data_IF_044834132438
#
_entry.id   IF_044834132438
#
_cell.length_a   1.000
_cell.length_b   1.000
_cell.length_c   1.000
_cell.angle_alpha   90.00
_cell.angle_beta   90.00
_cell.angle_gamma   90.00
#
_symmetry.space_group_name_H-M   'P 1'
#
loop_
_entity.id
_entity.type
_entity.pdbx_description
1 polymer ?
#
# COMPACT_ATOMS: atom_id res chain seq x y z
N UNK A 1 -23.09 24.04 7.03
CA UNK A 1 -22.37 23.53 7.80
C UNK A 1 -23.12 22.01 7.55
N UNK A 2 -22.57 20.96 7.19
CA UNK A 2 -23.04 19.87 6.55
C UNK A 2 -22.71 18.69 7.94
N UNK A 3 -24.00 18.70 8.86
CA UNK A 3 -23.82 16.92 9.69
C UNK A 3 -23.13 15.62 9.17
N UNK A 4 -22.10 16.09 9.47
CA UNK A 4 -20.65 14.96 8.83
C UNK A 4 -20.85 13.29 9.41
N UNK A 5 -22.04 13.17 10.29
CA UNK A 5 -21.84 11.81 11.41
C UNK A 5 -22.73 11.17 10.37
N UNK A 6 -22.05 10.65 9.27
CA UNK A 6 -23.04 9.55 8.23
C UNK A 6 -23.43 8.64 9.50
N UNK A 7 -24.25 7.83 9.26
CA UNK A 7 -24.95 7.24 10.12
C UNK A 7 -24.92 5.42 9.23
N UNK A 8 -25.09 4.27 10.26
CA UNK A 8 -24.76 2.74 9.55
C UNK A 8 -25.60 2.75 8.16
N UNK A 9 -26.83 2.92 8.20
CA UNK A 9 -28.01 3.14 6.86
C UNK A 9 -27.39 3.69 5.61
N UNK A 10 -26.73 5.36 5.77
CA UNK A 10 -26.22 6.02 5.01
C UNK A 10 -24.69 5.03 4.56
N UNK A 11 -23.87 4.68 5.11
CA UNK A 11 -22.78 3.54 4.58
C UNK A 11 -23.27 2.78 3.85
N UNK A 12 -24.46 2.33 4.51
CA UNK A 12 -24.78 0.47 3.87
C UNK A 12 -25.27 1.17 2.06
N UNK A 13 -26.01 2.56 2.23
CA UNK A 13 -26.91 2.96 0.97
C UNK A 13 -25.63 3.29 -0.10
N UNK A 14 -24.65 4.10 0.33
CA UNK A 14 -23.34 4.04 -0.05
C UNK A 14 -22.91 3.01 -1.03
N UNK A 15 -22.58 1.88 -0.52
CA UNK A 15 -21.96 0.93 -0.28
C UNK A 15 -23.05 0.47 -1.93
N UNK A 16 -24.43 0.28 -1.36
CA UNK A 16 -24.79 -0.46 -2.33
C UNK A 16 -25.23 0.77 -3.34
N UNK A 17 -24.99 1.85 -3.42
CA UNK A 17 -24.48 2.84 -4.51
C UNK A 17 -23.85 2.29 -5.64
N UNK A 18 -22.53 1.89 -5.22
CA UNK A 18 -21.08 1.89 -5.60
C UNK A 18 -21.68 0.45 -6.64
N UNK A 19 -22.11 -0.64 -5.80
CA UNK A 19 -22.24 -1.68 -6.05
C UNK A 19 -23.48 -1.87 -7.61
N UNK A 20 -24.43 -1.03 -6.97
CA UNK A 20 -25.42 -0.61 -8.46
C UNK A 20 -24.42 -0.06 -9.50
N UNK A 21 -23.70 0.22 -9.61
CA UNK A 21 -23.49 1.38 -10.77
C UNK A 21 -22.93 0.42 -11.79
N UNK A 22 -24.36 0.38 -12.58
CA UNK A 22 -24.24 -0.52 -14.11
C UNK A 22 -24.82 0.38 -15.21
N UNK A 23 -25.84 -0.59 -15.20
CA UNK A 23 -26.74 0.14 -16.98
C UNK A 23 -27.91 1.03 -16.67
N UNK A 24 -28.19 0.58 -15.74
CA UNK A 24 -29.34 1.55 -15.24
C UNK A 24 -28.73 2.94 -14.02
N UNK A 25 -27.64 2.77 -13.44
CA UNK A 25 -27.43 3.51 -12.56
C UNK A 25 -25.90 4.28 -12.69
N UNK A 26 -25.52 5.48 -13.02
CA UNK A 26 -24.40 5.98 -12.38
C UNK A 26 -24.20 5.57 -10.96
N UNK A 27 -23.31 5.23 -10.60
CA UNK A 27 -22.77 4.98 -9.20
C UNK A 27 -22.69 6.67 -8.93
N UNK A 28 -22.07 6.48 -7.03
CA UNK A 28 -22.64 7.26 -6.41
C UNK A 28 -21.40 8.70 -7.11
N UNK A 29 -21.94 9.89 -7.53
CA UNK A 29 -20.93 11.19 -7.75
C UNK A 29 -19.87 11.60 -6.72
N UNK A 30 -19.44 12.55 -7.30
CA UNK A 30 -18.15 12.99 -7.14
C UNK A 30 -18.78 13.75 -5.59
N UNK A 31 -19.69 14.44 -5.22
CA UNK A 31 -20.42 14.87 -3.88
C UNK A 31 -20.95 13.69 -2.79
N UNK A 32 -21.22 12.85 -3.67
CA UNK A 32 -21.37 11.43 -2.25
C UNK A 32 -20.11 10.99 -2.32
N UNK A 33 -19.32 10.82 -2.64
CA UNK A 33 -17.85 10.48 -2.70
C UNK A 33 -17.15 11.44 -1.58
N UNK A 34 -17.46 13.04 -1.80
CA UNK A 34 -16.43 13.67 -0.55
C UNK A 34 -17.18 13.69 0.67
N UNK A 35 -18.51 13.47 0.28
CA UNK A 35 -19.40 13.64 1.68
C UNK A 35 -18.98 11.82 2.49
N UNK A 36 -18.78 11.06 1.82
CA UNK A 36 -17.91 9.63 2.43
C UNK A 36 -16.51 9.83 2.92
N UNK A 37 -15.86 10.94 2.31
CA UNK A 37 -14.09 10.71 2.48
C UNK A 37 -14.88 12.21 4.26
N UNK A 38 -15.74 12.70 3.89
CA UNK A 38 -15.80 13.35 5.18
C UNK A 38 -15.91 13.01 6.52
N UNK A 39 -16.75 12.08 6.15
CA UNK A 39 -17.35 11.05 7.18
C UNK A 39 -16.26 9.73 7.80
N UNK A 40 -15.40 9.34 6.79
CA UNK A 40 -14.57 8.38 7.18
C UNK A 40 -13.42 9.24 7.75
N UNK A 41 -13.13 10.62 7.51
CA UNK A 41 -12.05 11.43 8.25
C UNK A 41 -12.27 11.69 9.82
N UNK A 42 -13.63 11.80 9.81
CA UNK A 42 -14.18 11.86 11.56
C UNK A 42 -14.26 10.56 12.28
N UNK A 43 -14.81 9.26 11.76
CA UNK A 43 -15.34 7.70 12.32
C UNK A 43 -14.10 7.29 12.09
N UNK A 44 -13.37 7.16 11.05
CA UNK A 44 -12.48 5.76 10.77
C UNK A 44 -11.22 6.46 11.41
N UNK A 45 -10.55 7.40 10.81
CA UNK A 45 -9.58 8.02 10.36
C UNK A 45 -8.67 7.91 12.37
N UNK A 46 -8.92 8.54 13.34
CA UNK A 46 -8.91 8.62 14.83
C UNK A 46 -8.18 7.07 14.76
N UNK A 47 -9.69 5.48 14.59
CA UNK A 47 -8.70 4.86 14.82
C UNK A 47 -7.70 3.94 14.66
N UNK A 48 -8.31 3.91 13.16
CA UNK A 48 -7.17 3.69 11.91
C UNK A 48 -5.96 4.12 12.51
N UNK A 49 -5.77 5.27 12.93
CA UNK A 49 -4.31 5.97 13.00
C UNK A 49 -3.79 5.74 14.20
N UNK A 50 -4.53 5.54 15.39
CA UNK A 50 -4.49 4.61 16.67
C UNK A 50 -3.89 3.42 16.59
N UNK A 51 -4.47 2.28 15.46
CA UNK A 51 -4.32 1.23 15.33
C UNK A 51 -3.16 1.18 14.91
N UNK A 52 -2.71 1.77 13.93
CA UNK A 52 -1.40 1.94 13.04
C UNK A 52 -0.16 2.52 13.66
N UNK A 53 0.05 3.43 14.58
CA UNK A 53 0.73 3.93 15.45
C UNK A 53 1.09 2.68 16.36
N UNK A 54 0.02 1.93 16.69
CA UNK A 54 0.34 1.11 17.66
C UNK A 54 1.10 -0.67 17.40
N UNK A 55 0.53 -0.26 16.35
CA UNK A 55 0.98 -1.85 15.37
C UNK A 55 2.31 -1.79 14.76
N UNK A 56 2.56 -0.55 13.89
CA UNK A 56 3.47 -0.22 13.12
C UNK A 56 4.46 0.66 13.63
N UNK A 57 4.06 1.32 14.42
CA UNK A 57 4.92 2.56 14.68
C UNK A 57 5.00 3.52 13.67
N UNK A 58 3.96 3.91 12.59
CA UNK A 58 3.74 4.60 11.65
C UNK A 58 2.81 5.52 12.00
N UNK A 59 2.87 7.13 11.88
CA UNK A 59 2.20 8.08 11.42
C UNK A 59 1.10 8.19 10.47
N UNK A 60 0.20 8.50 10.46
CA UNK A 60 -0.46 8.23 8.65
C UNK A 60 -1.42 9.57 9.47
N UNK A 61 -1.60 10.19 7.48
CA UNK A 61 -2.42 11.89 7.26
C UNK A 61 -4.30 11.37 7.59
N UNK A 62 -5.15 11.70 8.12
CA UNK A 62 -5.93 11.10 8.15
C UNK A 62 -7.19 11.31 6.64
N UNK A 63 -6.61 12.47 6.01
CA UNK A 63 -7.30 12.82 4.47
C UNK A 63 -6.90 11.89 3.85
N UNK A 64 -5.68 11.45 4.14
CA UNK A 64 -5.19 9.90 3.39
C UNK A 64 -5.55 8.65 3.45
N UNK A 65 -5.76 8.62 4.97
CA UNK A 65 -6.94 7.08 5.46
C UNK A 65 -8.08 7.28 5.08
N UNK A 66 -8.90 8.79 5.19
CA UNK A 66 -10.33 8.95 4.42
C UNK A 66 -9.98 7.91 2.96
N UNK A 67 -9.22 8.53 2.18
CA UNK A 67 -9.12 8.22 0.68
C UNK A 67 -8.56 6.68 0.62
N UNK A 68 -7.79 6.22 1.26
CA UNK A 68 -7.81 4.67 1.48
C UNK A 68 -8.92 4.53 1.92
N UNK A 69 -9.79 4.71 2.20
CA UNK A 69 -11.09 3.59 2.91
C UNK A 69 -12.23 3.48 1.98
N UNK A 70 -11.86 4.77 1.00
CA UNK A 70 -12.79 4.90 -0.23
C UNK A 70 -12.53 3.74 -1.21
N UNK A 71 -11.19 3.84 -1.65
CA UNK A 71 -10.56 2.65 -2.10
C UNK A 71 -10.50 1.59 -2.47
N UNK A 72 -10.20 0.98 -0.71
CA UNK A 72 -10.67 -0.08 0.00
C UNK A 72 -12.37 -0.89 0.01
N UNK A 73 -13.09 0.19 -0.10
CA UNK A 73 -14.49 0.02 -0.20
C UNK A 73 -14.51 -0.90 -1.71
N UNK A 74 -14.38 0.41 -2.36
CA UNK A 74 -14.45 -0.08 -4.17
C UNK A 74 -13.54 -1.32 -4.87
N UNK A 75 -12.88 -1.65 -4.01
CA UNK A 75 -12.19 -2.94 -4.34
C UNK A 75 -13.21 -4.05 -3.83
N UNK A 76 -13.86 -3.80 -2.27
CA UNK A 76 -14.43 -5.06 -1.86
C UNK A 76 -15.75 -4.76 -2.01
N UNK A 77 -16.22 -4.65 -3.10
CA UNK A 77 -17.78 -3.93 -3.75
C UNK A 77 -18.29 -6.03 -3.70
N UNK A 78 -17.67 -6.91 -4.54
CA UNK A 78 -18.33 -8.06 -4.83
C UNK A 78 -17.75 -8.86 -3.77
N UNK A 79 -16.61 -8.87 -3.13
CA UNK A 79 -16.15 -9.21 -1.62
C UNK A 79 -16.81 -10.18 -0.76
N UNK A 80 -16.24 -10.85 -0.15
CA UNK A 80 -16.60 -11.38 1.05
C UNK A 80 -17.04 -10.55 2.37
N UNK A 81 -15.75 -9.86 2.49
CA UNK A 81 -15.64 -8.89 3.23
C UNK A 81 -16.73 -7.83 3.09
N UNK A 82 -16.98 -7.68 1.99
CA UNK A 82 -18.00 -6.18 1.27
C UNK A 82 -19.47 -6.54 1.73
N UNK A 83 -19.73 -8.30 1.53
CA UNK A 83 -21.01 -8.78 1.66
C UNK A 83 -21.03 -8.27 3.46
N UNK A 84 -20.15 -8.53 4.06
CA UNK A 84 -20.29 -8.36 5.51
C UNK A 84 -20.09 -6.51 6.14
N UNK A 85 -20.26 -5.93 5.04
CA UNK A 85 -20.77 -4.62 5.72
C UNK A 85 -22.32 -4.58 5.59
N UNK A 86 -22.91 -5.09 4.60
CA UNK A 86 -24.07 -4.85 4.62
C UNK A 86 -25.37 -5.54 5.83
N UNK A 87 -24.96 -6.58 6.14
CA UNK A 87 -25.11 -7.55 7.00
C UNK A 87 -24.70 -7.44 8.96
N UNK A 88 -23.52 -6.67 9.10
CA UNK A 88 -22.83 -6.64 10.03
C UNK A 88 -23.44 -5.23 10.99
N UNK A 89 -23.63 -5.36 12.42
CA UNK A 89 -24.57 -4.42 13.40
C UNK A 89 -23.41 -3.38 13.70
N UNK A 90 -22.14 -3.46 12.90
CA UNK A 90 -21.48 -2.57 13.20
C UNK A 90 -20.38 -2.36 11.87
N UNK A 91 -21.27 -1.30 10.60
CA UNK A 91 -20.52 -1.47 9.42
C UNK A 91 -19.13 -0.78 9.43
N UNK A 92 -19.20 0.49 10.45
CA UNK A 92 -17.96 0.87 10.60
C UNK A 92 -16.30 0.43 11.38
N UNK A 93 -16.92 0.13 11.84
CA UNK A 93 -15.95 -1.20 12.53
C UNK A 93 -15.28 -2.36 11.87
N UNK A 94 -16.29 -2.82 10.78
CA UNK A 94 -15.61 -3.36 10.08
C UNK A 94 -15.27 -2.90 9.14
N UNK A 95 -15.39 -1.50 8.52
CA UNK A 95 -14.48 -0.94 7.21
C UNK A 95 -13.27 -0.50 7.84
N UNK A 96 -12.99 -0.32 9.33
CA UNK A 96 -12.10 -0.06 9.91
C UNK A 96 -11.09 -0.96 9.97
N UNK A 97 -11.26 -2.44 10.34
CA UNK A 97 -10.63 -3.12 10.28
C UNK A 97 -9.98 -3.90 8.68
N UNK A 98 -10.87 -3.35 7.87
CA UNK A 98 -10.37 -3.89 6.64
C UNK A 98 -9.80 -2.77 6.02
N UNK A 99 -9.81 -1.32 6.04
CA UNK A 99 -8.56 -0.44 6.31
C UNK A 99 -7.00 -0.48 7.12
N UNK A 100 -7.32 -0.65 8.18
CA UNK A 100 -5.90 -1.24 9.18
C UNK A 100 -5.30 -2.26 8.08
N UNK A 101 -6.42 -3.55 7.81
CA UNK A 101 -5.45 -5.02 7.39
C UNK A 101 -4.61 -4.54 5.83
N UNK A 102 -5.95 -3.61 5.44
CA UNK A 102 -4.93 -3.27 4.06
C UNK A 102 -3.57 -2.42 3.93
N UNK A 103 -3.69 -1.12 4.81
CA UNK A 103 -2.91 0.09 5.27
C UNK A 103 -1.45 -1.04 5.58
N UNK A 104 -1.71 -1.77 6.64
CA UNK A 104 -0.69 -2.77 7.53
C UNK A 104 0.30 -3.70 6.03
N UNK A 105 -1.08 -4.71 5.51
CA UNK A 105 -0.43 -5.62 4.57
C UNK A 105 0.58 -4.85 3.18
N UNK A 106 -0.22 -3.46 2.83
CA UNK A 106 0.84 -2.64 2.04
C UNK A 106 1.96 -2.28 2.61
N UNK A 107 2.04 -1.87 4.03
CA UNK A 107 3.56 -1.26 4.62
C UNK A 107 4.39 -2.58 4.85
N UNK A 108 3.93 -3.65 5.05
CA UNK A 108 4.83 -4.90 5.25
C UNK A 108 5.72 -4.94 3.77
N UNK A 109 4.51 -5.31 2.68
CA UNK A 109 4.76 -5.29 1.63
C UNK A 109 6.24 -4.84 1.46
N UNK A 110 6.13 -3.21 1.28
CA UNK A 110 6.98 -2.05 1.10
C UNK A 110 8.63 -2.36 2.01
N UNK A 111 8.50 -2.94 3.38
CA UNK A 111 9.65 -2.95 4.36
C UNK A 111 10.11 -4.01 3.57
N UNK A 112 9.79 -4.81 3.47
CA UNK A 112 10.15 -6.88 3.16
C UNK A 112 11.08 -6.37 1.63
N UNK A 113 10.37 -5.52 0.89
CA UNK A 113 10.69 -5.00 -0.50
C UNK A 113 12.31 -4.19 -0.17
N UNK A 114 12.43 -3.45 0.35
CA UNK A 114 13.36 -2.64 0.79
C UNK A 114 14.66 -3.19 1.47
N UNK A 115 14.28 -4.22 2.57
CA UNK A 115 14.83 -4.96 3.41
C UNK A 115 15.67 -6.32 2.42
N UNK A 116 14.79 -6.73 1.68
CA UNK A 116 15.33 -7.62 0.37
C UNK A 116 16.34 -6.85 -0.50
N UNK A 117 16.58 -5.63 -0.65
CA UNK A 117 17.25 -4.53 -1.56
C UNK A 117 18.23 -4.49 -1.15
N UNK A 118 18.15 -4.24 0.29
CA UNK A 118 19.43 -3.72 1.49
C UNK A 118 20.01 -5.13 1.38
N UNK A 119 19.62 -6.47 1.32
CA UNK A 119 20.12 -7.76 1.95
C UNK A 119 21.08 -7.88 0.24
N UNK A 120 20.47 -7.69 -0.98
CA UNK A 120 20.73 -8.33 -2.10
C UNK A 120 21.98 -6.87 -2.70
N UNK A 121 21.72 -5.83 -1.89
CA UNK A 121 23.12 -4.64 -2.38
C UNK A 121 24.32 -4.81 -1.55
N UNK A 122 24.08 -5.75 -0.12
CA UNK A 122 24.91 -6.19 0.99
C UNK A 122 25.46 -7.47 0.17
N UNK A 123 24.71 -7.94 -0.43
CA UNK A 123 25.75 -9.44 -1.03
C UNK A 123 26.34 -9.03 -2.20
N UNK A 124 25.96 -7.88 -2.85
CA UNK A 124 26.68 -7.20 -4.25
C UNK A 124 27.72 -6.71 -3.83
N UNK A 125 27.86 -6.04 -2.76
CA UNK A 125 29.16 -5.08 -2.01
C UNK A 125 29.99 -6.35 -1.74
N UNK A 126 29.76 -7.54 -0.77
CA UNK A 126 30.57 -8.32 -0.07
C UNK A 126 31.17 -9.28 -1.43
N UNK A 127 30.45 -9.18 -2.20
CA UNK A 127 31.42 -10.37 -3.46
C UNK A 127 32.14 -9.53 -3.62
N UNK A 128 33.40 -10.74 -3.63
CA UNK A 128 34.86 -9.89 -3.87
C UNK A 128 35.13 -9.84 -5.75
N UNK A 129 35.50 -8.70 -5.59
CA UNK A 129 36.16 -8.63 -7.08
C UNK A 129 36.55 -9.35 -7.51
N UNK A 130 36.52 -9.93 -8.28
CA UNK A 130 37.62 -11.28 -8.43
C UNK A 130 38.67 -10.27 -9.31
N UNK A 131 39.96 -9.54 -8.68
CA UNK A 131 41.03 -9.00 -9.44
C UNK A 131 41.52 -9.71 -9.92
N UNK A 132 41.16 -8.83 -11.77
CA UNK A 132 41.98 -9.08 -13.09
C UNK A 132 43.65 -8.99 -12.41
N UNK A 133 43.86 -9.94 -11.87
CA UNK A 133 45.58 -10.28 -11.87
C UNK A 133 46.39 -10.65 -12.64
N UNK A 134 47.29 -9.95 -13.16
CA UNK A 134 48.84 -9.77 -13.69
C UNK A 134 48.88 -10.78 -15.35
N UNK A 135 48.98 -9.98 -15.93
CA UNK A 135 49.77 -10.46 -17.33
C UNK A 135 50.36 -9.03 -17.38
N UNK A 136 51.26 -8.96 -16.79
CA UNK A 136 53.05 -8.16 -16.93
C UNK A 136 53.65 -9.12 -17.77
N UNK A 137 53.78 -8.86 -19.05
CA UNK A 137 54.54 -9.43 -20.35
C UNK A 137 55.96 -8.75 -20.41
N UNK A 138 56.56 -8.86 -19.59
CA UNK A 138 57.99 -8.09 -19.60
C UNK A 138 58.68 -8.28 -20.88
N UNK A 139 58.76 -7.62 -21.62
CA UNK A 139 59.94 -7.38 -23.13
C UNK A 139 61.30 -7.75 -21.99
N UNK A 140 61.50 -8.62 -22.82
CA UNK A 140 63.51 -8.89 -22.71
C UNK A 140 63.86 -8.85 -24.59
N UNK A 141 64.10 -7.86 -24.95
CA UNK A 141 64.94 -8.04 -26.12
C UNK A 141 66.10 -8.78 -26.07
N UNK A 142 66.42 -9.80 -26.59
CA UNK A 142 67.84 -10.05 -26.96
C UNK A 142 68.20 -11.02 -28.01
N UNK A 143 68.15 -10.36 -29.03
CA UNK A 143 69.23 -10.89 -30.38
C UNK A 143 70.45 -10.20 -30.08
N UNK A 144 71.73 -11.33 -30.19
CA UNK A 144 71.96 -11.23 -31.78
C UNK A 144 72.87 -12.47 -31.94
N UNK A 145 73.02 -12.46 -33.46
CA UNK A 145 73.99 -12.68 -34.04
C UNK A 145 74.73 -14.37 -34.11
N UNK A 146 74.96 -15.28 -35.42
CA UNK A 146 75.52 -15.68 -36.54
C UNK A 146 76.38 -16.93 -35.71
N UNK A 147 75.98 -18.35 -36.21
CA UNK A 147 77.08 -18.71 -36.86
C UNK A 147 76.98 -20.59 -37.37
N UNK A 148 77.32 -20.01 -39.24
CA UNK A 148 77.04 -21.53 -39.31
C UNK A 148 75.83 -22.60 -39.85
#
# INVERSE_FOLDING_TARGET
MTNASWRDDELRAFFSALRGGGIFSAGPDDDARDRFIAAARLRLAPEVQRRLLTDVGAVTDADGVARAALDVLERELWGKAGTWLMVTVDPWGHLTDLVVREIRGSYRATVRVRTDRRAVKAIAEAAPHEGESEGDQHESDDRPEQLR
#
